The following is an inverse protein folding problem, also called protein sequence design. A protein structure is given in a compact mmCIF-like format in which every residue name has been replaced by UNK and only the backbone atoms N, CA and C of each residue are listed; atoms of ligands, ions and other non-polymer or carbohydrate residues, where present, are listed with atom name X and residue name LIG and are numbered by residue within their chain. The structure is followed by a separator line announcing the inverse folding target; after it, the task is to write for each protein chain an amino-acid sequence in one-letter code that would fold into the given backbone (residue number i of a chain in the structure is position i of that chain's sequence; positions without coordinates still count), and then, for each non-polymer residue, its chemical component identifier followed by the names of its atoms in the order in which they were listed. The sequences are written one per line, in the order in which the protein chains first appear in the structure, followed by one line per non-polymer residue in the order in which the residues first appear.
data_IF_424677453522
#
_entry.id   IF_424677453522
#
_cell.length_a   1.000
_cell.length_b   1.000
_cell.length_c   1.000
_cell.angle_alpha   90.00
_cell.angle_beta   90.00
_cell.angle_gamma   90.00
#
_symmetry.space_group_name_H-M   'P 1'
#
loop_
_entity.id
_entity.type
_entity.pdbx_description
1 polymer ?
#
# COMPACT_ATOMS: atom_id res chain seq x y z
N UNK A 1 -8.50 -20.10 30.89
CA UNK A 1 -7.86 -20.10 29.13
C UNK A 1 -7.69 -18.34 28.87
N UNK A 2 -6.68 -17.87 28.70
CA UNK A 2 -6.85 -16.77 28.01
C UNK A 2 -6.55 -16.87 26.22
N UNK A 3 -7.08 -15.80 26.01
CA UNK A 3 -7.10 -15.35 24.20
C UNK A 3 -6.95 -13.83 24.57
N UNK A 4 -5.87 -13.41 22.70
CA UNK A 4 -5.89 -12.48 22.48
C UNK A 4 -6.55 -12.11 21.26
N UNK A 5 -7.46 -10.85 20.86
CA UNK A 5 -7.74 -10.30 19.90
C UNK A 5 -7.07 -9.14 19.22
N UNK A 6 -5.99 -8.97 18.89
CA UNK A 6 -5.05 -8.50 18.45
C UNK A 6 -4.00 -8.76 16.68
N UNK A 7 -5.29 -9.62 16.23
CA UNK A 7 -4.72 -9.55 14.77
C UNK A 7 -3.61 -10.12 14.95
N UNK A 8 -3.36 -11.17 15.25
CA UNK A 8 -2.12 -12.07 15.79
C UNK A 8 -1.11 -11.43 15.71
N UNK A 9 -1.07 -10.70 16.83
CA UNK A 9 -0.09 -10.05 17.04
C UNK A 9 0.64 -8.73 16.13
N UNK A 10 0.05 -8.38 15.77
CA UNK A 10 0.54 -7.86 13.77
C UNK A 10 1.29 -6.76 14.38
N UNK A 11 1.04 -5.41 15.61
CA UNK A 11 2.09 -4.91 16.05
C UNK A 11 3.01 -5.17 16.88
N UNK A 12 3.15 -6.51 16.99
CA UNK A 12 4.15 -6.79 17.93
C UNK A 12 3.99 -6.81 19.68
N UNK A 13 2.83 -6.03 19.87
CA UNK A 13 2.86 -5.65 21.36
C UNK A 13 2.24 -6.73 22.52
N UNK A 14 2.00 -7.81 21.91
CA UNK A 14 1.63 -9.12 23.06
C UNK A 14 2.98 -8.82 24.16
N UNK A 15 2.67 -9.26 25.45
CA UNK A 15 3.78 -9.35 26.41
C UNK A 15 4.00 -11.12 25.78
N UNK A 16 5.21 -11.20 26.60
CA UNK A 16 5.51 -13.00 26.90
C UNK A 16 5.18 -13.27 27.96
N UNK A 17 4.47 -12.65 28.31
CA UNK A 17 3.99 -13.16 30.03
C UNK A 17 3.20 -12.46 30.36
N UNK A 18 1.94 -12.96 31.21
CA UNK A 18 1.04 -12.32 31.98
C UNK A 18 0.82 -12.75 33.51
N UNK A 19 0.08 -11.79 33.94
CA UNK A 19 0.13 -12.97 35.40
C UNK A 19 -1.41 -12.89 35.61
N UNK A 20 -1.94 -13.95 36.06
CA UNK A 20 -3.88 -14.42 36.04
C UNK A 20 -3.75 -14.21 37.65
N UNK A 21 -4.64 -13.65 38.59
CA UNK A 21 -4.83 -13.48 39.92
C UNK A 21 -6.34 -14.45 40.11
N UNK A 22 -6.24 -15.36 41.17
CA UNK A 22 -7.30 -16.02 41.48
C UNK A 22 -7.48 -14.90 42.96
N UNK A 23 -9.02 -14.80 42.66
CA UNK A 23 -9.64 -14.38 44.06
C UNK A 23 -10.31 -15.42 44.99
N UNK A 24 -10.67 -15.47 46.26
CA UNK A 24 -11.86 -16.11 46.59
C UNK A 24 -12.52 -15.02 47.63
N UNK A 25 -13.77 -14.94 47.08
CA UNK A 25 -14.78 -14.32 48.07
C UNK A 25 -14.03 -12.51 47.52
N UNK A 26 -13.15 -12.06 46.35
CA UNK A 26 -12.83 -11.11 46.09
C UNK A 26 -11.33 -10.49 46.07
N UNK A 27 -10.90 -11.93 47.04
CA UNK A 27 -9.99 -11.17 48.38
C UNK A 27 -8.64 -12.66 47.14
N UNK A 28 -7.32 -11.65 46.97
CA UNK A 28 -6.69 -12.25 46.14
C UNK A 28 -5.76 -13.75 46.97
N UNK A 29 -5.79 -14.58 46.04
CA UNK A 29 -5.44 -16.15 47.15
C UNK A 29 -4.05 -17.00 46.47
N UNK A 30 -3.93 -16.55 45.05
CA UNK A 30 -2.79 -17.16 44.61
C UNK A 30 -2.92 -16.16 42.63
N UNK A 31 -1.70 -16.83 42.66
CA UNK A 31 -1.39 -16.16 41.02
C UNK A 31 -0.53 -16.88 39.92
N UNK A 32 -1.18 -16.98 38.94
CA UNK A 32 0.16 -17.84 38.14
C UNK A 32 0.60 -16.67 36.72
N UNK A 33 1.93 -17.19 36.45
CA UNK A 33 2.21 -16.69 35.52
C UNK A 33 1.83 -17.54 33.83
N UNK A 34 1.45 -16.75 33.24
CA UNK A 34 0.81 -17.36 31.43
C UNK A 34 1.65 -16.88 30.81
N UNK A 35 1.76 -18.05 29.82
CA UNK A 35 2.99 -17.72 28.53
C UNK A 35 2.83 -18.20 27.39
N UNK A 36 2.96 -18.00 25.69
CA UNK A 36 2.96 -19.17 24.72
C UNK A 36 3.38 -20.52 25.12
N UNK A 37 4.11 -20.42 25.60
CA UNK A 37 4.84 -22.21 26.04
C UNK A 37 3.43 -23.27 26.72
N UNK A 38 2.58 -22.11 27.29
CA UNK A 38 1.78 -22.89 27.93
C UNK A 38 0.66 -22.82 27.36
N UNK A 39 0.45 -22.25 26.03
CA UNK A 39 -0.51 -22.28 25.39
C UNK A 39 -1.74 -21.23 25.90
N UNK A 40 -1.09 -20.23 26.58
CA UNK A 40 -1.93 -19.65 26.78
C UNK A 40 -3.21 -20.46 27.99
N UNK A 41 -2.52 -21.18 28.93
CA UNK A 41 -3.79 -21.76 29.42
C UNK A 41 -3.14 -21.85 31.01
N UNK A 42 -4.02 -21.62 32.14
CA UNK A 42 -3.24 -21.90 33.06
C UNK A 42 -4.89 -22.37 34.46
N UNK A 43 -4.55 -23.15 35.43
CA UNK A 43 -5.31 -23.73 36.18
C UNK A 43 -4.88 -23.73 37.84
N UNK A 44 -6.07 -23.74 38.74
CA UNK A 44 -5.57 -23.32 40.18
C UNK A 44 -6.21 -24.69 40.83
N UNK A 45 -5.07 -25.52 40.96
CA UNK A 45 -5.86 -26.73 41.64
C UNK A 45 -5.52 -26.57 42.74
N UNK A 46 -6.55 -27.57 43.96
CA UNK A 46 -6.76 -27.56 44.98
C UNK A 46 -7.08 -26.46 46.23
N UNK A 47 -8.35 -26.44 45.91
CA UNK A 47 -8.75 -25.33 46.32
C UNK A 47 -9.92 -25.61 47.50
N UNK A 48 -9.89 -25.01 48.54
CA UNK A 48 -11.20 -24.99 49.15
C UNK A 48 -12.78 -24.75 48.53
N UNK A 49 -13.71 -25.34 48.65
CA UNK A 49 -14.93 -25.56 48.35
C UNK A 49 -15.73 -24.52 49.20
N UNK A 50 -15.59 -24.64 50.76
CA UNK A 50 -16.30 -23.34 51.54
C UNK A 50 -15.14 -22.91 52.73
N UNK A 51 -15.71 -22.06 53.36
CA UNK A 51 -15.15 -21.36 54.26
C UNK A 51 -16.14 -20.94 55.52
N UNK A 52 -16.13 -21.29 56.61
CA UNK A 52 -17.01 -21.12 57.53
C UNK A 52 -18.58 -21.55 57.32
N UNK A 53 -18.39 -23.29 56.72
CA UNK A 53 -19.65 -23.27 56.05
C UNK A 53 -20.50 -22.89 54.68
N UNK A 54 -19.92 -21.61 54.54
CA UNK A 54 -20.16 -20.81 52.96
C UNK A 54 -19.50 -21.59 51.97
N UNK A 55 -20.02 -21.45 50.74
CA UNK A 55 -19.60 -21.64 49.60
C UNK A 55 -18.35 -20.34 49.43
N UNK A 56 -16.82 -20.97 48.92
CA UNK A 56 -16.21 -19.74 48.15
C UNK A 56 -16.71 -19.21 47.22
N UNK A 57 -16.68 -18.09 46.88
CA UNK A 57 -17.19 -17.45 45.01
C UNK A 57 -15.37 -17.41 44.97
N UNK A 58 -14.83 -17.80 43.87
CA UNK A 58 -13.65 -17.64 42.96
C UNK A 58 -13.71 -16.77 41.42
N UNK A 59 -13.02 -15.77 41.44
CA UNK A 59 -13.02 -15.16 40.67
C UNK A 59 -11.69 -15.13 39.78
N UNK A 60 -11.30 -15.29 38.65
CA UNK A 60 -10.17 -14.33 38.50
C UNK A 60 -9.94 -12.87 37.56
N UNK A 61 -8.94 -12.61 38.06
CA UNK A 61 -8.08 -11.02 37.13
C UNK A 61 -6.95 -11.28 36.41
N UNK A 62 -6.67 -10.47 35.74
CA UNK A 62 -5.17 -9.91 35.31
C UNK A 62 -4.24 -9.05 35.61
N UNK A 63 -3.07 -8.82 35.99
CA UNK A 63 -2.82 -7.90 35.83
C UNK A 63 -2.51 -7.00 34.45
N UNK A 64 -2.71 -5.63 34.86
CA UNK A 64 -3.11 -4.71 33.61
C UNK A 64 -1.70 -4.95 32.43
N UNK A 65 -2.25 -5.18 31.07
CA UNK A 65 -1.42 -4.94 30.11
C UNK A 65 -1.36 -3.98 29.15
N UNK A 66 -0.14 -3.29 29.07
CA UNK A 66 -0.38 -1.90 28.93
C UNK A 66 -0.75 -2.30 27.17
N UNK A 67 -1.69 -1.18 26.65
CA UNK A 67 -2.33 -0.60 25.65
C UNK A 67 -3.38 -1.91 25.17
N UNK A 68 -3.58 -2.90 26.02
CA UNK A 68 -4.75 -4.13 26.10
C UNK A 68 -5.89 -3.54 26.58
N UNK A 69 -7.19 -3.86 26.04
CA UNK A 69 -8.97 -3.86 26.78
C UNK A 69 -8.61 -4.90 27.51
N UNK A 70 -9.02 -5.25 28.82
CA UNK A 70 -9.54 -6.48 29.06
C UNK A 70 -10.47 -6.96 29.05
N UNK A 71 -10.96 -8.02 29.43
CA UNK A 71 -12.56 -8.53 29.49
C UNK A 71 -12.39 -9.94 29.94
N UNK A 72 -13.55 -10.64 30.49
CA UNK A 72 -14.10 -11.65 31.17
C UNK A 72 -15.43 -11.93 30.77
N UNK A 73 -15.51 -13.31 30.31
CA UNK A 73 -17.07 -13.67 29.99
C UNK A 73 -17.96 -14.27 30.86
N UNK A 74 -17.46 -13.52 32.23
CA UNK A 74 -18.17 -14.37 33.60
C UNK A 74 -17.78 -15.71 33.93
N UNK A 75 -16.75 -16.18 33.31
CA UNK A 75 -16.06 -17.36 33.77
C UNK A 75 -14.65 -17.78 33.73
N UNK A 76 -14.04 -18.06 33.98
CA UNK A 76 -12.76 -18.30 34.51
C UNK A 76 -11.58 -18.15 32.78
N UNK A 77 -11.81 -18.07 31.91
CA UNK A 77 -11.46 -17.15 30.28
C UNK A 77 -11.35 -15.87 30.31
N UNK A 78 -10.43 -15.31 30.34
CA UNK A 78 -10.16 -13.84 29.59
C UNK A 78 -9.61 -13.58 28.73
N UNK A 79 -9.85 -12.52 28.04
CA UNK A 79 -9.55 -11.84 26.50
C UNK A 79 -9.08 -10.93 26.83
N UNK A 80 -7.86 -9.87 26.23
CA UNK A 80 -7.25 -8.97 25.90
C UNK A 80 -7.52 -8.55 24.42
N UNK A 81 -7.90 -7.27 24.28
CA UNK A 81 -8.31 -6.94 22.80
C UNK A 81 -6.91 -5.01 22.55
N UNK A 82 -6.48 -5.76 21.58
CA UNK A 82 -5.92 -4.29 20.75
C UNK A 82 -6.36 -3.92 19.55
N UNK A 83 -6.37 -3.05 18.65
CA UNK A 83 -6.73 -2.49 17.67
C UNK A 83 -5.23 -1.99 17.09
N UNK A 84 -4.94 -3.03 16.23
CA UNK A 84 -3.66 -2.86 15.21
C UNK A 84 -3.67 -1.67 14.34
N UNK A 85 -2.94 -0.78 14.08
CA UNK A 85 -2.23 -0.04 13.43
C UNK A 85 -2.71 -0.16 11.98
N UNK A 86 -3.31 1.08 10.85
CA UNK A 86 -3.84 0.53 9.28
C UNK A 86 -3.23 1.70 9.06
N UNK A 87 -2.71 1.53 7.20
CA UNK A 87 -1.98 2.92 6.67
C UNK A 87 -3.18 2.46 5.09
N UNK A 88 -2.55 3.59 4.39
CA UNK A 88 -3.09 3.19 2.92
C UNK A 88 -2.00 3.69 1.86
N UNK A 89 -2.23 3.16 0.90
CA UNK A 89 -1.42 3.38 -0.05
C UNK A 89 -1.50 4.13 -2.03
N UNK A 90 -1.61 5.23 -1.60
CA UNK A 90 -2.22 5.78 -3.23
C UNK A 90 -0.92 5.81 -4.44
N UNK A 91 -1.41 5.42 -5.73
CA UNK A 91 -0.74 5.01 -6.82
C UNK A 91 -1.07 5.88 -7.99
N UNK A 92 -0.22 7.18 -8.48
CA UNK A 92 -0.61 7.78 -9.28
C UNK A 92 0.13 7.76 -11.03
N UNK A 93 -0.59 7.20 -11.97
CA UNK A 93 -0.13 7.19 -13.23
C UNK A 93 0.25 7.86 -13.85
N UNK A 94 1.55 8.36 -14.55
CA UNK A 94 1.77 9.86 -15.44
C UNK A 94 2.59 9.42 -16.58
N UNK A 95 2.12 10.29 -17.76
CA UNK A 95 2.31 9.86 -19.30
C UNK A 95 3.13 11.16 -19.59
N UNK A 96 4.86 10.72 -19.88
CA UNK A 96 5.04 11.66 -20.52
C UNK A 96 5.50 11.44 -22.03
N UNK A 97 4.50 12.26 -22.90
CA UNK A 97 4.73 11.47 -24.33
C UNK A 97 3.96 12.45 -24.95
N UNK A 98 4.17 13.49 -24.51
CA UNK A 98 3.96 14.70 -24.83
C UNK A 98 2.50 15.25 -25.59
N UNK A 99 1.39 14.41 -24.75
CA UNK A 99 -0.13 14.60 -24.60
C UNK A 99 -0.53 13.60 -25.70
N UNK A 100 0.19 12.79 -25.75
CA UNK A 100 -0.13 11.22 -26.46
C UNK A 100 0.25 11.52 -27.88
N UNK A 101 1.36 12.25 -28.33
CA UNK A 101 1.26 12.47 -29.85
C UNK A 101 1.13 11.69 -30.87
N UNK A 102 1.90 10.35 -30.79
CA UNK A 102 1.65 9.38 -31.73
C UNK A 102 0.86 8.72 -31.36
N UNK A 103 -0.43 9.04 -30.32
CA UNK A 103 -1.23 7.74 -30.69
C UNK A 103 -1.22 6.73 -29.73
N UNK A 104 0.20 6.49 -28.95
CA UNK A 104 0.29 4.58 -28.41
C UNK A 104 0.32 4.43 -27.29
N UNK A 105 -0.17 5.47 -26.45
CA UNK A 105 -1.07 5.65 -25.06
C UNK A 105 -1.64 4.61 -24.89
N UNK A 106 -1.78 3.35 -24.06
CA UNK A 106 -3.12 2.49 -24.15
C UNK A 106 -4.37 3.26 -22.83
N UNK A 107 -5.18 2.68 -23.32
CA UNK A 107 -6.27 3.21 -22.42
C UNK A 107 -6.14 2.99 -21.00
N UNK A 108 -5.50 1.62 -20.66
CA UNK A 108 -5.77 1.23 -19.11
C UNK A 108 -3.81 0.68 -19.20
N UNK A 109 -3.86 0.39 -17.86
CA UNK A 109 -2.60 -0.54 -17.54
C UNK A 109 -3.28 -1.34 -15.79
N UNK A 110 -2.52 -1.99 -15.85
CA UNK A 110 -2.73 -2.57 -14.74
C UNK A 110 -1.47 -2.97 -13.55
N UNK A 111 -1.93 -2.48 -12.14
CA UNK A 111 -1.14 -2.19 -11.43
C UNK A 111 -1.29 -3.09 -10.07
N UNK A 112 -0.02 -3.51 -9.70
CA UNK A 112 0.15 -4.68 -8.92
C UNK A 112 0.52 -4.02 -6.70
N UNK A 113 0.23 -4.44 -5.93
CA UNK A 113 0.25 -3.34 -4.84
C UNK A 113 1.47 -4.60 -3.96
N UNK A 114 2.59 -4.33 -3.70
CA UNK A 114 3.53 -5.37 -2.84
C UNK A 114 3.67 -4.99 -1.16
N UNK A 115 3.69 -5.93 -0.02
CA UNK A 115 3.80 -5.27 0.92
C UNK A 115 5.37 -6.24 1.33
N UNK A 116 6.64 -5.86 1.74
CA UNK A 116 8.11 -6.14 1.76
C UNK A 116 8.29 -7.45 0.74
N UNK A 117 7.93 -7.24 -0.29
CA UNK A 117 7.96 -7.80 -1.66
C UNK A 117 7.25 -8.65 -2.31
N UNK A 118 6.22 -9.00 -1.33
CA UNK A 118 4.92 -10.37 -1.28
C UNK A 118 4.11 -9.51 -2.31
N UNK A 119 3.37 -9.83 -3.10
CA UNK A 119 1.88 -9.64 -3.61
C UNK A 119 0.53 -9.72 -2.50
N UNK A 120 0.00 -8.53 -2.73
CA UNK A 120 -1.13 -8.23 -1.38
C UNK A 120 -2.56 -7.66 -2.59
N UNK A 121 -3.21 -8.95 -2.15
CA UNK A 121 -4.38 -8.18 -3.15
C UNK A 121 -4.53 -8.79 -4.68
N UNK A 122 -5.56 -8.65 -5.23
CA UNK A 122 -5.37 -8.66 -6.86
C UNK A 122 -5.06 -7.59 -7.60
N UNK A 123 -4.60 -7.50 -8.92
CA UNK A 123 -3.96 -6.56 -9.89
C UNK A 123 -5.12 -5.22 -9.80
N UNK A 124 -4.93 -4.11 -10.09
CA UNK A 124 -5.79 -3.21 -9.97
C UNK A 124 -5.52 -2.46 -11.52
N UNK A 125 -7.09 -2.41 -12.25
CA UNK A 125 -6.71 -2.03 -13.44
C UNK A 125 -7.09 0.12 -13.54
N UNK A 126 -5.91 0.64 -13.91
CA UNK A 126 -5.69 1.98 -14.52
C UNK A 126 -5.99 2.53 -15.47
N UNK A 127 -7.34 3.33 -15.85
CA UNK A 127 -8.19 3.51 -16.81
C UNK A 127 -7.58 5.17 -17.65
N UNK A 128 -7.82 5.15 -18.74
CA UNK A 128 -8.01 6.86 -18.81
C UNK A 128 -9.21 7.65 -17.98
N UNK A 129 -8.59 8.91 -17.75
CA UNK A 129 -9.51 9.55 -17.29
C UNK A 129 -9.28 9.45 -15.43
N UNK A 130 -8.82 8.22 -15.12
CA UNK A 130 -8.89 7.97 -13.77
C UNK A 130 -7.08 7.12 -13.51
N UNK A 131 -6.33 7.37 -13.52
CA UNK A 131 -4.89 7.12 -13.76
C UNK A 131 -4.28 7.06 -11.87
N UNK A 132 -5.20 6.97 -11.37
CA UNK A 132 -4.98 6.59 -9.61
C UNK A 132 -5.59 5.57 -8.96
N UNK A 133 -5.44 4.99 -7.98
CA UNK A 133 -5.84 4.14 -7.04
C UNK A 133 -5.28 4.35 -5.61
N UNK A 134 -5.92 4.10 -4.90
CA UNK A 134 -5.88 4.09 -3.44
C UNK A 134 -6.04 2.65 -2.73
N UNK A 135 -5.93 1.67 -1.78
CA UNK A 135 -5.97 0.61 -0.93
C UNK A 135 -5.98 1.66 0.31
N UNK A 136 -7.12 0.96 0.60
CA UNK A 136 -7.24 1.59 2.42
C UNK A 136 -6.90 0.15 3.43
N UNK A 137 -7.02 0.90 4.30
CA UNK A 137 -6.68 -0.69 5.62
C UNK A 137 -6.55 -1.40 5.61
N UNK A 138 -4.55 -0.85 4.85
CA UNK A 138 -3.54 -1.97 5.11
C UNK A 138 -3.10 -2.03 6.36
N UNK A 139 -2.74 -2.88 6.87
CA UNK A 139 -1.87 -3.49 7.95
C UNK A 139 -0.19 -2.70 8.34
N UNK A 140 -0.39 -1.70 8.95
CA UNK A 140 0.98 -1.12 9.15
C UNK A 140 2.05 -1.58 9.68
N UNK A 141 2.09 -2.69 10.17
CA UNK A 141 2.88 -3.71 10.29
C UNK A 141 2.72 -5.30 10.73
N UNK A 142 3.71 -5.97 10.37
CA UNK A 142 3.47 -7.29 10.43
C UNK A 142 4.89 -7.48 11.40
N UNK A 143 4.43 -8.20 12.71
CA UNK A 143 5.25 -8.67 13.87
C UNK A 143 6.08 -7.44 14.45
N UNK A 144 5.15 -6.81 14.63
CA UNK A 144 6.08 -5.17 15.10
C UNK A 144 6.84 -4.74 13.99
N UNK A 145 7.34 -5.11 13.28
CA UNK A 145 8.06 -4.40 11.62
C UNK A 145 7.11 -3.70 10.71
N UNK A 146 7.63 -2.13 10.57
CA UNK A 146 6.54 -1.60 9.54
C UNK A 146 6.77 -2.23 8.25
N UNK A 147 5.40 -2.40 7.54
CA UNK A 147 5.73 -3.24 6.11
C UNK A 147 5.69 -1.89 4.73
N UNK A 148 6.81 -2.21 4.29
CA UNK A 148 7.28 -1.57 3.17
C UNK A 148 6.18 -1.68 1.88
N UNK A 149 5.21 -0.85 1.59
CA UNK A 149 4.61 -0.91 0.35
C UNK A 149 5.17 -0.42 -0.78
N UNK A 150 5.19 -1.44 -1.93
CA UNK A 150 5.72 -0.90 -3.35
C UNK A 150 4.33 -0.97 -4.56
N UNK A 151 4.42 -0.32 -5.30
CA UNK A 151 3.70 -0.81 -6.47
C UNK A 151 4.34 -0.84 -8.06
N UNK A 152 4.17 -1.38 -8.87
CA UNK A 152 4.93 -1.83 -10.03
C UNK A 152 3.52 -2.39 -11.18
N UNK A 153 3.62 -1.56 -12.21
CA UNK A 153 2.89 -2.08 -13.37
C UNK A 153 3.19 -3.13 -13.66
N UNK A 154 2.05 -3.50 -14.06
CA UNK A 154 2.23 -5.44 -15.01
C UNK A 154 2.72 -5.20 -16.37
N UNK A 155 3.24 -5.81 -17.08
CA UNK A 155 3.79 -5.99 -18.08
C UNK A 155 4.46 -4.21 -18.63
N UNK A 156 4.67 -3.65 -19.54
CA UNK A 156 5.22 -2.41 -19.76
C UNK A 156 4.38 -2.05 -21.12
N UNK A 157 3.53 -0.78 -21.27
CA UNK A 157 2.96 -0.07 -22.28
C UNK A 157 4.01 -0.37 -23.59
N UNK A 158 3.60 -0.85 -24.93
CA UNK A 158 4.22 -0.75 -26.07
C UNK A 158 5.14 0.28 -26.39
N UNK A 159 6.11 0.39 -26.79
CA UNK A 159 7.19 1.76 -27.21
C UNK A 159 7.29 3.03 -25.85
N UNK A 160 6.89 2.63 -24.79
CA UNK A 160 7.52 2.97 -23.28
C UNK A 160 8.43 2.42 -22.36
N UNK A 161 8.99 3.42 -21.91
CA UNK A 161 9.96 3.08 -20.79
C UNK A 161 9.43 3.55 -19.48
N UNK A 162 9.44 2.80 -18.47
CA UNK A 162 8.15 2.53 -17.10
C UNK A 162 9.64 2.87 -16.12
N UNK A 163 9.52 4.00 -15.15
CA UNK A 163 9.86 4.39 -13.73
C UNK A 163 9.20 4.66 -12.79
N UNK A 164 9.70 4.20 -11.43
CA UNK A 164 8.76 4.11 -10.35
C UNK A 164 9.27 5.20 -9.74
N UNK A 165 9.10 6.19 -8.75
CA UNK A 165 9.03 6.65 -7.77
C UNK A 165 7.81 5.76 -6.57
N UNK A 166 8.41 5.64 -5.54
CA UNK A 166 8.25 5.00 -4.25
C UNK A 166 9.12 5.61 -2.76
N UNK A 167 8.23 6.81 -2.88
CA UNK A 167 8.52 7.79 -1.69
C UNK A 167 8.16 7.30 -0.14
N UNK A 168 8.43 5.45 -0.03
CA UNK A 168 7.93 5.54 1.83
C UNK A 168 6.64 5.87 2.20
N UNK A 169 5.84 7.24 1.72
CA UNK A 169 5.50 8.13 2.43
C UNK A 169 3.39 7.86 1.63
N UNK A 170 3.39 6.58 1.15
CA UNK A 170 2.31 5.88 0.59
C UNK A 170 2.15 6.68 -0.42
N UNK A 171 2.76 7.20 -1.40
CA UNK A 171 2.12 8.31 -2.95
C UNK A 171 3.38 7.61 -3.40
N UNK A 172 2.81 6.84 -4.52
CA UNK A 172 3.67 6.10 -5.43
C UNK A 172 3.20 6.68 -6.47
N UNK A 173 4.43 6.91 -7.81
CA UNK A 173 4.80 7.62 -8.81
C UNK A 173 4.56 6.59 -9.89
N UNK A 174 4.43 6.40 -11.29
CA UNK A 174 4.55 5.51 -12.48
C UNK A 174 4.56 6.11 -13.12
N UNK A 175 5.58 6.23 -14.01
CA UNK A 175 5.77 7.65 -15.26
C UNK A 175 5.84 6.19 -16.05
N UNK A 176 5.36 6.57 -17.48
CA UNK A 176 5.82 5.66 -18.61
C UNK A 176 6.03 7.25 -19.48
N UNK A 177 7.44 6.87 -19.84
CA UNK A 177 7.79 7.72 -20.83
C UNK A 177 7.80 7.20 -22.48
N UNK A 178 7.48 8.07 -23.33
CA UNK A 178 7.97 7.96 -24.65
C UNK A 178 8.32 9.17 -25.53
N UNK A 179 9.00 9.05 -26.30
CA UNK A 179 10.30 10.06 -27.13
C UNK A 179 9.31 10.50 -28.39
N UNK A 180 8.10 11.18 -28.80
CA UNK A 180 7.54 10.91 -30.06
C UNK A 180 8.51 10.73 -31.20
N UNK A 181 8.08 10.84 -32.36
CA UNK A 181 8.67 10.59 -33.80
C UNK A 181 8.82 11.66 -34.69
N UNK A 182 10.03 12.12 -34.91
CA UNK A 182 10.46 12.99 -35.45
C UNK A 182 10.86 12.94 -36.92
N UNK A 183 10.31 13.46 -37.79
CA UNK A 183 10.36 13.66 -39.31
C UNK A 183 11.25 14.99 -39.89
N UNK A 184 11.73 15.06 -41.47
CA UNK A 184 12.33 15.91 -41.92
C UNK A 184 11.33 16.08 -42.95
N UNK A 185 11.42 17.48 -43.50
CA UNK A 185 11.04 17.70 -44.85
C UNK A 185 12.32 18.87 -45.59
N UNK A 186 12.69 18.10 -46.57
CA UNK A 186 13.97 19.14 -47.41
C UNK A 186 13.02 19.23 -48.81
N UNK A 187 13.86 20.19 -49.35
CA UNK A 187 13.29 20.46 -51.08
C UNK A 187 14.48 21.10 -51.38
N UNK A 188 13.80 21.99 -53.13
CA UNK A 188 14.89 22.89 -53.46
C UNK A 188 14.37 23.48 -54.30
N UNK A 189 14.18 24.50 -54.46
CA UNK A 189 13.73 25.31 -55.36
C UNK A 189 14.79 25.36 -56.92
N UNK A 190 14.12 24.93 -57.72
CA UNK A 190 14.57 25.21 -59.26
C UNK A 190 14.17 26.85 -59.69
N UNK A 191 14.63 27.17 -60.90
CA UNK A 191 14.09 28.10 -61.91
C UNK A 191 14.57 27.66 -63.07
N UNK A 192 13.32 27.44 -63.73
CA UNK A 192 13.36 27.62 -65.57
C UNK A 192 12.73 28.81 -66.44
N UNK A 193 14.13 29.32 -66.11
CA UNK A 193 13.97 31.04 -66.51
C UNK A 193 15.44 31.26 -67.73
N UNK A 194 15.44 30.23 -68.69
CA UNK A 194 17.03 30.33 -69.07
C UNK A 194 17.94 31.29 -68.41
N UNK A 195 18.37 30.62 -67.25
CA UNK A 195 19.63 31.04 -66.76
C UNK A 195 19.52 32.76 -66.08
N UNK A 196 18.04 33.18 -65.92
CA UNK A 196 17.65 34.00 -65.17
C UNK A 196 18.34 35.21 -66.72
N UNK A 197 17.87 35.21 -67.60
CA UNK A 197 18.35 36.20 -69.07
C UNK A 197 18.38 37.25 -69.05
N UNK A 198 17.05 37.50 -68.36
CA UNK A 198 16.22 38.80 -68.42
C UNK A 198 16.35 39.42 -66.80
N UNK A 199 17.19 38.79 -65.96
CA UNK A 199 17.65 39.41 -64.75
C UNK A 199 16.65 39.66 -64.11
N UNK A 200 15.09 38.98 -64.02
CA UNK A 200 14.04 39.15 -63.26
C UNK A 200 14.05 38.17 -61.59
N UNK A 201 15.12 36.98 -61.70
CA UNK A 201 15.18 36.11 -60.37
C UNK A 201 15.77 36.79 -59.35
N UNK A 202 14.28 37.23 -58.29
CA UNK A 202 14.50 37.53 -57.14
C UNK A 202 15.82 37.09 -56.37
N UNK A 203 16.37 37.47 -55.22
CA UNK A 203 17.50 37.30 -54.93
C UNK A 203 17.25 36.64 -53.10
N UNK A 204 16.15 36.44 -53.20
CA UNK A 204 15.31 35.88 -51.98
C UNK A 204 14.02 35.13 -52.65
N UNK A 205 13.38 33.88 -51.35
CA UNK A 205 12.23 33.74 -52.29
C UNK A 205 11.69 33.38 -50.31
N UNK A 206 10.70 33.46 -49.72
CA UNK A 206 9.60 32.30 -49.14
C UNK A 206 9.52 30.99 -49.16
N UNK A 207 9.78 30.57 -48.24
CA UNK A 207 9.13 29.06 -47.91
C UNK A 207 8.70 28.84 -47.07
N UNK A 208 7.11 28.38 -46.88
CA UNK A 208 6.32 28.30 -45.73
C UNK A 208 6.00 26.79 -45.76
N UNK A 209 7.11 25.80 -44.63
CA UNK A 209 6.39 24.78 -44.08
C UNK A 209 4.42 24.67 -43.59
N UNK A 210 4.02 23.52 -44.17
CA UNK A 210 2.59 23.45 -43.84
C UNK A 210 2.85 22.09 -43.22
N UNK A 211 1.64 22.31 -42.06
CA UNK A 211 1.34 20.37 -41.26
C UNK A 211 0.13 20.56 -41.73
N UNK A 212 -0.71 19.68 -42.30
CA UNK A 212 -2.24 19.84 -42.09
C UNK A 212 -2.69 20.87 -43.27
N UNK A 213 -2.12 21.63 -43.86
CA UNK A 213 -2.23 23.05 -44.52
C UNK A 213 -2.58 24.18 -43.80
N UNK A 214 -2.13 23.91 -42.43
CA UNK A 214 -1.37 25.33 -41.79
C UNK A 214 -0.17 25.31 -41.45
N UNK A 215 0.05 26.89 -41.76
CA UNK A 215 1.64 27.37 -41.55
C UNK A 215 2.03 26.96 -40.20
N UNK A 216 3.34 26.40 -40.01
CA UNK A 216 4.04 26.17 -38.94
C UNK A 216 5.42 26.35 -38.89
N UNK A 217 6.02 27.23 -39.64
CA UNK A 217 7.61 27.91 -39.96
C UNK A 217 7.51 28.48 -40.99
#
# INVERSE_FOLDING_TARGET
EKTWDDADDQDGKRPKEITVNLLANGKKVKEAKVTADDNWKYSFTDLPKYEGGKEIEYTVTENPVAEYNFSSNGGYNIKNSYTPGKTSVTVTKRWDDAGNQDGKRPNSIKVQLYGDNEKVGDEVELTDGNWTHTWNDLPEKKAGKTIKYTVKEVGTANGYTTTHNNDNQGNIIICNKHTPEKTKVEGEKTWDDANDQDGKRPTEITVNLLANGKKVK
#
